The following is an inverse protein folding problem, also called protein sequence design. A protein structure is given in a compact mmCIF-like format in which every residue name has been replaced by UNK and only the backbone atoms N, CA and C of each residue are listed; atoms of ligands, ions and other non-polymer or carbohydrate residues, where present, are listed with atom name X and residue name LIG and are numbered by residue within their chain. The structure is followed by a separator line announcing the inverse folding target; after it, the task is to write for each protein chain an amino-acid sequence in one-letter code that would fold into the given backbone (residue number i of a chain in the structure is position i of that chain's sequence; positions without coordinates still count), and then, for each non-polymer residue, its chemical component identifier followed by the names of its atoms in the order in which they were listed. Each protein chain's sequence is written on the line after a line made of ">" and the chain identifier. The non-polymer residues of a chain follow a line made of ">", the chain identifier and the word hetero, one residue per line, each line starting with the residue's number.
data_IF_636343465395
#
_entry.id   IF_636343465395
#
_cell.length_a   1.000
_cell.length_b   1.000
_cell.length_c   1.000
_cell.angle_alpha   90.00
_cell.angle_beta   90.00
_cell.angle_gamma   90.00
#
_symmetry.space_group_name_H-M   'P 1'
#
loop_
_entity.id
_entity.type
_entity.pdbx_description
1 polymer ?
#
# COMPACT_ATOMS: atom_id res chain seq x y z
N UNK A 1 13.95 -9.81 20.71
CA UNK A 1 12.94 -9.97 21.02
C UNK A 1 11.88 -9.56 21.73
N UNK A 2 10.98 -8.11 21.91
CA UNK A 2 10.30 -7.37 22.87
C UNK A 2 9.45 -7.89 23.18
N UNK A 3 10.08 -8.00 24.32
CA UNK A 3 8.70 -8.56 25.32
C UNK A 3 7.85 -7.45 25.83
N UNK A 4 6.84 -6.97 25.05
CA UNK A 4 6.19 -6.14 25.49
C UNK A 4 4.70 -5.88 24.93
N UNK A 5 3.70 -5.50 25.64
CA UNK A 5 2.20 -5.07 25.07
C UNK A 5 1.71 -3.60 24.89
N UNK A 6 3.00 -2.99 24.51
CA UNK A 6 2.68 -1.84 24.33
C UNK A 6 2.92 -1.07 22.88
N UNK A 7 1.91 -1.41 21.82
CA UNK A 7 2.03 -0.80 20.46
C UNK A 7 3.12 0.52 20.50
N UNK A 8 3.31 1.50 21.22
CA UNK A 8 4.00 2.43 21.40
C UNK A 8 5.43 2.07 21.51
N UNK A 9 5.97 1.16 22.31
CA UNK A 9 7.24 0.81 22.54
C UNK A 9 7.86 0.35 21.47
N UNK A 10 7.00 -0.96 20.43
CA UNK A 10 7.32 -1.29 19.41
C UNK A 10 7.83 -0.01 18.52
N UNK A 11 6.53 1.43 17.88
CA UNK A 11 6.96 1.97 17.10
C UNK A 11 8.36 2.67 17.52
N UNK A 12 8.64 3.11 18.58
CA UNK A 12 9.81 4.02 19.08
C UNK A 12 10.92 3.13 18.80
N UNK A 13 10.91 2.01 18.56
CA UNK A 13 11.99 1.08 18.79
C UNK A 13 12.63 0.93 17.02
N UNK A 14 11.23 0.94 16.41
CA UNK A 14 11.10 0.94 14.76
C UNK A 14 11.64 2.14 14.17
N UNK A 15 10.93 3.55 14.63
CA UNK A 15 11.48 4.60 14.20
C UNK A 15 12.86 4.87 14.42
N UNK A 16 12.99 4.78 15.64
CA UNK A 16 14.66 4.82 16.45
C UNK A 16 15.57 4.20 15.49
N UNK A 17 15.49 3.16 14.53
CA UNK A 17 16.07 2.43 13.62
C UNK A 17 16.25 2.70 12.64
N UNK A 18 14.93 3.05 11.75
CA UNK A 18 14.60 3.66 10.68
C UNK A 18 15.50 5.44 10.34
N UNK A 19 15.09 6.01 11.21
CA UNK A 19 15.71 7.53 11.50
C UNK A 19 17.71 7.37 11.63
N UNK A 20 18.13 6.22 12.42
CA UNK A 20 19.88 5.89 12.22
C UNK A 20 19.93 5.57 10.78
N UNK A 21 19.21 4.63 10.39
CA UNK A 21 20.09 3.30 9.00
C UNK A 21 19.62 3.86 8.10
N UNK A 22 18.53 5.31 7.82
CA UNK A 22 18.16 5.75 6.80
C UNK A 22 17.58 4.97 5.71
N UNK A 23 17.14 3.83 5.68
CA UNK A 23 17.07 2.68 4.27
C UNK A 23 15.55 2.16 4.72
N UNK A 24 15.35 1.88 3.36
CA UNK A 24 14.19 0.62 3.12
C UNK A 24 13.91 0.04 3.98
N UNK A 25 12.31 -0.01 5.31
CA UNK A 25 12.38 -0.83 6.30
C UNK A 25 10.59 -0.89 6.17
N UNK A 26 10.51 -2.52 5.95
CA UNK A 26 9.55 -3.33 5.54
C UNK A 26 8.90 -3.56 6.59
N UNK A 27 7.58 -2.94 7.57
CA UNK A 27 7.06 -3.47 8.75
C UNK A 27 5.60 -4.11 7.62
N UNK A 28 5.60 -5.41 8.94
CA UNK A 28 5.02 -6.85 8.39
C UNK A 28 4.13 -6.43 9.41
N UNK A 29 2.60 -6.40 8.67
CA UNK A 29 1.53 -6.90 10.05
C UNK A 29 0.32 -7.64 9.87
N UNK A 30 0.14 -8.27 10.99
CA UNK A 30 -1.04 -9.54 10.48
C UNK A 30 -2.52 -9.23 9.74
N UNK A 31 -2.46 -7.31 9.87
CA UNK A 31 -3.93 -7.53 9.09
C UNK A 31 -3.44 -5.48 8.99
N UNK A 32 -4.89 -4.81 8.76
CA UNK A 32 -4.86 -3.65 8.13
C UNK A 32 -5.44 -2.38 9.30
N UNK A 33 -5.99 -3.44 10.16
CA UNK A 33 -6.17 -2.66 11.50
C UNK A 33 -4.81 -2.50 12.27
N UNK A 34 -3.84 -3.21 12.18
CA UNK A 34 -2.87 -3.29 13.38
C UNK A 34 -1.78 -2.20 12.43
N UNK A 35 -1.47 -2.30 10.92
CA UNK A 35 -1.05 -1.65 10.28
C UNK A 35 -1.77 -0.36 9.95
N UNK A 36 -2.65 0.08 10.75
CA UNK A 36 -3.34 1.41 10.70
C UNK A 36 -2.47 2.06 11.86
N UNK A 37 -2.87 1.50 13.21
CA UNK A 37 -2.54 1.49 14.40
C UNK A 37 -1.08 1.68 14.46
N UNK A 38 -0.39 0.69 13.85
CA UNK A 38 1.18 1.44 14.42
C UNK A 38 1.82 2.38 13.79
N UNK A 39 0.76 2.74 12.23
CA UNK A 39 1.16 3.82 11.24
C UNK A 39 0.96 5.21 12.26
N UNK A 40 0.07 5.28 12.52
CA UNK A 40 -0.54 6.26 13.84
C UNK A 40 0.68 6.43 15.03
N UNK A 41 0.98 5.70 15.78
CA UNK A 41 2.31 5.85 16.82
C UNK A 41 3.91 5.66 16.09
N UNK A 42 3.85 5.22 14.80
CA UNK A 42 5.38 5.51 14.11
C UNK A 42 5.04 7.00 13.70
N UNK A 43 4.35 7.65 13.15
CA UNK A 43 3.78 9.52 12.77
C UNK A 43 3.85 10.48 13.69
N UNK A 44 3.99 9.99 14.87
CA UNK A 44 4.96 10.63 16.19
C UNK A 44 6.17 10.84 16.33
N UNK A 45 7.25 10.42 15.16
CA UNK A 45 8.48 9.93 15.51
C UNK A 45 9.21 10.47 14.02
N UNK A 46 8.37 10.28 13.28
CA UNK A 46 8.55 10.39 11.68
C UNK A 46 8.06 11.11 10.87
N UNK A 47 8.52 11.95 9.88
CA UNK A 47 7.80 12.32 8.63
C UNK A 47 6.83 11.88 7.95
N UNK A 48 5.50 12.13 7.65
CA UNK A 48 4.66 11.47 6.99
C UNK A 48 4.78 11.43 5.74
N UNK A 49 5.90 12.55 4.96
CA UNK A 49 6.71 11.72 3.50
C UNK A 49 7.32 10.60 3.40
N UNK A 50 8.09 10.05 4.63
CA UNK A 50 8.61 9.13 4.82
C UNK A 50 8.02 7.94 5.09
N UNK A 51 6.75 8.02 5.17
CA UNK A 51 5.73 6.85 5.77
C UNK A 51 4.85 6.33 4.67
N UNK A 52 5.02 5.24 4.41
CA UNK A 52 4.14 4.76 3.04
C UNK A 52 3.82 3.84 3.79
N UNK A 53 1.94 3.48 3.41
CA UNK A 53 1.23 1.98 3.52
C UNK A 53 0.50 1.44 2.22
N UNK A 54 0.84 0.17 2.11
CA UNK A 54 0.05 -0.84 1.04
C UNK A 54 -0.92 -1.14 2.03
N UNK A 55 -2.20 -0.41 2.12
CA UNK A 55 -3.19 -1.22 2.45
C UNK A 55 -4.28 -1.91 1.34
N UNK A 56 -4.06 -3.14 2.38
CA UNK A 56 -4.97 -4.57 1.43
C UNK A 56 -5.90 -4.68 2.59
N UNK A 57 -7.52 -4.75 1.83
CA UNK A 57 -8.71 -5.24 3.19
C UNK A 57 -8.73 -6.66 2.87
N UNK A 58 -9.54 -7.56 3.80
CA UNK A 58 -9.71 -8.12 3.91
C UNK A 58 -10.33 -8.97 1.84
N UNK A 59 -10.28 -10.93 1.88
CA UNK A 59 -10.47 -11.35 0.57
C UNK A 59 -12.10 -10.55 0.45
N UNK A 60 -13.02 -10.62 1.10
CA UNK A 60 -14.24 -10.74 1.20
C UNK A 60 -14.97 -9.40 0.79
N UNK A 61 -13.95 -8.78 1.37
CA UNK A 61 -14.21 -7.34 1.44
C UNK A 61 -13.79 -6.62 0.37
N UNK A 62 -12.85 -7.21 -0.66
CA UNK A 62 -12.43 -6.47 -1.57
C UNK A 62 -13.05 -7.50 -2.62
N UNK A 63 -13.57 -8.10 -2.50
CA UNK A 63 -14.59 -8.82 -3.41
C UNK A 63 -15.58 -8.17 -3.55
N UNK A 64 -16.46 -7.69 -3.00
CA UNK A 64 -18.05 -7.22 -2.99
C UNK A 64 -17.95 -5.73 -2.77
N UNK A 65 -17.04 -5.14 -2.21
CA UNK A 65 -17.06 -3.66 -1.91
C UNK A 65 -16.17 -3.00 -3.04
N UNK A 66 -16.84 -1.71 -3.48
CA UNK A 66 -16.08 -0.54 -4.46
C UNK A 66 -14.91 -0.23 -4.03
N UNK A 67 -13.69 -0.23 -4.89
CA UNK A 67 -12.42 0.07 -4.15
C UNK A 67 -12.48 1.37 -4.10
N UNK A 68 -11.93 1.86 -2.64
CA UNK A 68 -11.80 3.26 -2.37
C UNK A 68 -10.92 3.93 -3.11
N UNK A 69 -11.04 4.91 -3.56
CA UNK A 69 -9.49 5.99 -4.61
C UNK A 69 -8.72 6.06 -3.45
N UNK A 70 -8.56 6.34 -2.03
CA UNK A 70 -7.85 7.00 -1.32
C UNK A 70 -6.88 5.71 -1.08
N UNK A 71 -7.14 4.50 -0.37
CA UNK A 71 -6.83 3.29 -0.44
C UNK A 71 -5.66 2.63 -1.57
N UNK A 72 -5.97 3.39 -3.16
CA UNK A 72 -6.08 2.80 -4.16
C UNK A 72 -4.44 4.10 -4.61
N UNK A 73 -5.05 5.22 -4.29
CA UNK A 73 -3.69 6.58 -3.95
C UNK A 73 -2.39 6.03 -3.21
N UNK A 74 -2.84 5.31 -1.93
CA UNK A 74 -2.14 4.64 -0.34
C UNK A 74 -1.12 3.83 -1.74
N UNK A 75 -1.95 2.42 -2.20
CA UNK A 75 -0.54 1.83 -2.82
C UNK A 75 -0.48 2.12 -3.76
N UNK A 76 -0.49 3.48 -4.72
CA UNK A 76 0.16 3.63 -5.93
C UNK A 76 1.33 4.61 -5.42
N UNK A 77 1.12 4.91 -4.61
CA UNK A 77 2.01 6.08 -4.33
C UNK A 77 3.22 5.08 -3.09
N UNK A 78 2.68 4.00 -2.39
CA UNK A 78 4.07 3.13 -1.97
C UNK A 78 4.17 2.48 -2.73
N UNK A 79 4.21 1.88 -4.13
CA UNK A 79 4.93 1.27 -5.38
C UNK A 79 6.09 1.85 -5.74
N UNK A 80 5.23 3.16 -6.31
CA UNK A 80 5.85 4.12 -7.05
C UNK A 80 6.75 4.39 -6.19
N UNK A 81 7.18 5.02 -4.95
CA UNK A 81 8.03 5.10 -3.77
C UNK A 81 9.36 3.83 -3.79
N UNK A 82 8.64 2.49 -3.56
CA UNK A 82 9.60 1.35 -3.73
C UNK A 82 10.53 1.10 -5.20
N UNK A 83 9.48 1.34 -6.30
CA UNK A 83 10.35 1.20 -7.90
C UNK A 83 10.61 2.54 -8.17
N UNK A 84 11.32 3.66 -6.93
CA UNK A 84 11.76 4.55 -7.48
C UNK A 84 13.10 4.52 -6.71
N UNK A 85 13.15 3.64 -5.51
CA UNK A 85 14.26 3.07 -4.82
C UNK A 85 14.36 4.25 -3.45
N UNK A 86 13.25 4.63 -3.30
CA UNK A 86 13.18 6.06 -2.18
C UNK A 86 13.42 5.28 -0.89
N UNK A 87 14.12 6.13 0.15
CA UNK A 87 14.33 5.21 1.40
C UNK A 87 12.91 5.72 2.61
N UNK A 88 12.59 5.00 3.45
CA UNK A 88 10.98 4.98 3.74
C UNK A 88 10.79 3.97 4.69
N UNK A 89 9.69 4.05 5.83
CA UNK A 89 9.11 2.90 6.46
C UNK A 89 7.91 2.48 6.01
N UNK A 90 8.22 1.34 5.11
CA UNK A 90 6.79 0.88 4.21
C UNK A 90 6.03 -0.22 5.09
N UNK A 91 4.82 -0.14 5.98
CA UNK A 91 3.88 -0.97 6.18
C UNK A 91 2.68 -1.78 5.20
N UNK A 92 2.58 -2.47 5.71
CA UNK A 92 2.14 -3.75 5.09
C UNK A 92 1.08 -4.94 5.98
N UNK A 93 -0.30 -5.25 5.22
CA UNK A 93 -0.44 -6.10 6.10
C UNK A 93 -0.08 -7.67 5.30
N UNK A 94 -0.14 -8.92 6.09
CA UNK A 94 0.00 -10.11 5.20
C UNK A 94 -0.57 -10.51 3.87
N UNK A 95 -1.78 -10.06 4.01
CA UNK A 95 -2.37 -10.05 2.33
C UNK A 95 -2.00 -9.61 1.24
N UNK A 96 -1.49 -7.96 1.54
CA UNK A 96 -0.95 -7.11 0.87
C UNK A 96 0.32 -7.27 0.44
N UNK A 97 0.98 -8.45 1.57
CA UNK A 97 2.49 -8.94 1.72
C UNK A 97 2.56 -9.64 0.41
N UNK A 98 1.82 -10.70 0.20
CA UNK A 98 1.21 -11.81 -0.39
C UNK A 98 0.87 -11.65 -1.69
N UNK A 99 0.38 -10.96 -2.40
CA UNK A 99 -0.61 -10.44 -3.07
C UNK A 99 -0.02 -10.06 -4.58
N UNK A 100 -0.17 -10.55 -5.40
CA UNK A 100 0.10 -10.58 -6.72
C UNK A 100 0.13 -9.36 -7.14
N UNK A 101 1.25 -8.81 -7.98
CA UNK A 101 1.60 -7.43 -8.76
C UNK A 101 1.79 -7.27 -9.47
N UNK A 102 2.13 -6.09 -10.45
CA UNK A 102 2.78 -5.68 -11.53
C UNK A 102 4.26 -6.35 -11.50
N UNK A 103 4.45 -6.55 -12.91
CA UNK A 103 6.51 -6.96 -12.20
C UNK A 103 6.96 -5.18 -11.95
N UNK A 104 8.22 -5.15 -11.44
CA UNK A 104 8.45 -4.17 -10.70
C UNK A 104 9.12 -3.60 -12.26
N UNK A 105 9.81 -3.98 -13.51
CA UNK A 105 10.25 -3.32 -14.63
C UNK A 105 9.45 -2.65 -15.35
N UNK A 106 7.95 -3.20 -15.61
CA UNK A 106 6.89 -2.83 -16.21
C UNK A 106 6.15 -1.79 -15.81
N UNK A 107 6.17 -1.77 -14.01
CA UNK A 107 5.65 -1.04 -13.13
C UNK A 107 6.89 0.69 -13.57
N UNK A 108 8.47 0.25 -13.40
CA UNK A 108 9.36 1.70 -13.54
C UNK A 108 9.04 2.06 -15.33
N UNK A 109 8.67 1.35 -16.33
CA UNK A 109 8.34 1.55 -17.49
C UNK A 109 7.49 2.68 -17.55
N UNK A 110 6.56 2.21 -17.06
CA UNK A 110 4.99 3.08 -16.74
C UNK A 110 5.13 4.37 -15.94
N UNK A 111 6.11 5.13 -15.20
CA UNK A 111 6.04 6.29 -14.87
C UNK A 111 6.15 7.64 -15.42
N UNK A 112 5.59 8.34 -15.77
CA UNK A 112 6.26 9.65 -16.75
C UNK A 112 6.47 10.76 -15.86
N UNK A 113 7.22 11.35 -16.49
CA UNK A 113 7.36 12.92 -16.10
C UNK A 113 7.21 13.83 -17.45
N UNK A 114 6.52 14.58 -17.51
CA UNK A 114 5.96 15.86 -18.67
C UNK A 114 6.84 17.23 -18.06
N UNK A 115 7.58 17.63 -19.26
CA UNK A 115 8.19 18.93 -18.92
C UNK A 115 7.75 19.71 -20.41
N UNK A 116 7.69 21.30 -19.74
CA UNK A 116 6.83 22.06 -20.26
C UNK A 116 8.57 22.24 -21.72
N UNK A 117 8.36 21.85 -23.00
CA UNK A 117 9.40 22.66 -23.90
C UNK A 117 9.22 21.40 -24.57
N UNK A 118 8.91 19.82 -23.83
CA UNK A 118 9.42 18.40 -23.99
C UNK A 118 8.53 18.20 -25.49
N UNK A 119 8.88 17.52 -26.31
CA UNK A 119 8.47 16.93 -27.92
C UNK A 119 7.60 15.72 -27.35
N UNK A 120 6.71 15.39 -27.50
CA UNK A 120 6.00 14.05 -26.84
C UNK A 120 5.19 13.42 -28.19
N UNK A 121 5.23 12.03 -28.41
CA UNK A 121 4.09 11.51 -29.61
C UNK A 121 3.09 11.58 -28.57
N UNK A 122 2.05 12.14 -28.82
CA UNK A 122 0.91 12.28 -28.15
C UNK A 122 -0.43 11.22 -28.39
N UNK A 123 0.06 10.26 -29.34
CA UNK A 123 -0.79 8.96 -29.11
C UNK A 123 -0.23 7.83 -28.42
N UNK A 124 1.04 7.80 -28.77
CA UNK A 124 1.37 6.87 -27.72
C UNK A 124 1.70 7.43 -26.08
N UNK A 125 1.98 8.59 -25.82
CA UNK A 125 1.46 8.87 -24.49
C UNK A 125 -0.22 8.70 -24.15
N UNK A 126 -1.33 9.47 -25.03
CA UNK A 126 -2.55 8.58 -24.51
C UNK A 126 -2.70 7.45 -24.10
N UNK A 127 -1.69 6.38 -25.36
CA UNK A 127 -1.80 5.29 -25.33
C UNK A 127 -1.78 4.41 -23.80
N UNK A 128 -0.67 5.11 -23.16
CA UNK A 128 0.02 4.64 -22.45
C UNK A 128 -0.36 5.25 -20.98
N UNK A 129 -1.18 6.43 -21.08
CA UNK A 129 -2.23 6.75 -19.90
C UNK A 129 -3.43 5.28 -19.97
N UNK A 130 -3.93 4.98 -20.98
CA UNK A 130 -4.76 4.11 -20.90
C UNK A 130 -4.42 2.86 -20.44
N UNK A 131 -3.13 2.05 -20.75
CA UNK A 131 -2.47 0.91 -20.35
C UNK A 131 -1.97 1.38 -18.50
N UNK A 132 -1.86 2.44 -18.33
CA UNK A 132 -1.54 2.75 -16.41
C UNK A 132 -2.81 2.70 -16.01
N UNK A 133 -4.43 2.74 -16.48
CA UNK A 133 -5.39 2.31 -15.73
C UNK A 133 -6.34 3.90 -15.82
N UNK A 134 -6.04 4.76 -16.86
CA UNK A 134 -6.58 6.17 -16.60
C UNK A 134 -7.99 5.42 -17.36
N UNK A 135 -8.84 6.27 -17.07
CA UNK A 135 -9.94 6.51 -18.36
C UNK A 135 -10.13 7.52 -19.13
N UNK A 136 -10.57 7.54 -20.16
CA UNK A 136 -10.79 8.53 -21.00
C UNK A 136 -12.34 9.16 -21.14
N UNK A 137 -12.25 10.49 -20.74
CA UNK A 137 -13.42 11.00 -20.47
C UNK A 137 -14.07 12.45 -21.65
N UNK A 138 -15.12 12.80 -21.64
CA UNK A 138 -15.55 14.14 -22.30
C UNK A 138 -14.43 15.25 -21.52
N UNK A 139 -14.64 15.40 -20.41
CA UNK A 139 -14.46 16.22 -19.45
C UNK A 139 -13.69 15.28 -18.10
N UNK A 140 -12.93 15.75 -17.79
CA UNK A 140 -12.02 15.49 -16.37
C UNK A 140 -13.28 15.34 -15.53
N UNK A 141 -13.54 15.30 -14.27
CA UNK A 141 -14.07 15.19 -13.16
C UNK A 141 -13.75 14.40 -11.84
N UNK A 142 -13.40 13.08 -12.25
CA UNK A 142 -12.53 11.89 -11.10
C UNK A 142 -11.14 11.52 -11.29
N UNK A 143 -10.86 11.50 -9.92
CA UNK A 143 -9.78 10.69 -10.22
C UNK A 143 -9.30 9.51 -10.78
N UNK A 144 -8.41 9.50 -11.72
CA UNK A 144 -7.87 8.49 -13.16
C UNK A 144 -8.75 8.77 -14.23
N UNK A 145 -8.69 9.98 -14.44
CA UNK A 145 -10.02 10.41 -15.84
C UNK A 145 -8.10 10.74 -16.44
N UNK A 146 -8.84 10.76 -17.65
CA UNK A 146 -8.04 12.19 -18.77
C UNK A 146 -8.91 12.41 -19.91
N UNK A 147 -8.77 13.71 -20.27
CA UNK A 147 -9.29 14.35 -21.85
C UNK A 147 -8.53 14.46 -22.49
N UNK A 148 -8.53 14.41 -23.97
CA UNK A 148 -7.79 15.55 -24.84
C UNK A 148 -9.44 15.96 -25.53
N UNK A 149 -8.73 16.92 -25.72
CA UNK A 149 -9.91 18.31 -26.43
C UNK A 149 -8.51 19.15 -27.08
N UNK A 150 -8.85 18.71 -28.76
CA UNK A 150 -7.71 19.86 -29.70
C UNK A 150 -6.51 19.31 -29.04
N UNK A 151 -5.58 20.59 -28.96
CA UNK A 151 -4.68 20.13 -28.21
C UNK A 151 -4.06 20.45 -26.83
N UNK A 152 -5.64 20.61 -25.90
CA UNK A 152 -5.39 20.23 -24.89
C UNK A 152 -5.31 18.88 -23.69
N UNK A 153 -4.75 18.40 -23.21
CA UNK A 153 -4.83 17.40 -22.57
C UNK A 153 -5.08 17.18 -20.91
N UNK A 154 -6.16 17.46 -20.16
CA UNK A 154 -6.61 17.27 -18.94
C UNK A 154 -6.10 15.69 -18.56
N UNK A 155 -6.00 15.76 -16.97
CA UNK A 155 -5.10 14.74 -16.27
C UNK A 155 -5.48 14.56 -14.96
N UNK A 156 -6.70 13.85 -14.12
CA UNK A 156 -6.66 13.93 -13.02
C UNK A 156 -5.87 12.52 -12.33
N UNK A 157 -4.47 12.57 -12.09
CA UNK A 157 -3.78 11.69 -11.37
C UNK A 157 -4.22 10.78 -9.92
N UNK A 158 -4.01 9.85 -9.35
CA UNK A 158 -3.97 9.24 -8.02
C UNK A 158 -3.09 10.46 -7.17
N UNK A 159 -2.13 10.64 -7.54
CA UNK A 159 -0.76 11.53 -6.43
C UNK A 159 -1.01 12.83 -6.84
N UNK A 160 -1.31 14.12 -6.32
CA UNK A 160 -1.04 15.29 -6.87
C UNK A 160 -2.47 16.06 -7.33
N UNK A 161 -2.56 17.16 -8.00
CA UNK A 161 -3.36 17.95 -8.21
C UNK A 161 -3.60 17.41 -10.10
N UNK A 162 -5.01 17.65 -10.51
CA UNK A 162 -5.67 17.77 -11.89
C UNK A 162 -4.70 18.43 -12.60
N UNK A 163 -4.05 17.96 -13.65
CA UNK A 163 -3.23 18.87 -14.43
C UNK A 163 -3.89 18.96 -16.11
N UNK A 164 -3.50 20.06 -16.39
CA UNK A 164 -4.01 20.85 -17.78
C UNK A 164 -2.51 20.86 -18.75
N UNK A 165 -2.32 20.21 -19.93
CA UNK A 165 -1.09 20.06 -20.46
C UNK A 165 -1.55 20.79 -21.68
N UNK A 166 -0.96 21.76 -22.36
CA UNK A 166 -1.40 22.41 -23.81
C UNK A 166 -0.13 22.43 -24.49
N UNK A 167 -0.51 21.77 -26.34
CA UNK A 167 0.20 21.39 -26.34
C UNK A 167 0.33 22.23 -27.68
N UNK A 168 1.57 22.56 -28.39
CA UNK A 168 1.50 23.18 -29.32
C UNK A 168 2.40 22.19 -30.47
N UNK A 169 1.21 22.14 -31.45
CA UNK A 169 1.78 20.55 -32.37
C UNK A 169 2.10 19.19 -31.24
N UNK A 170 3.29 18.90 -31.28
CA UNK A 170 3.61 18.21 -30.35
C UNK A 170 4.40 18.52 -29.35
N UNK A 171 4.54 19.55 -29.02
CA UNK A 171 5.43 20.18 -28.37
C UNK A 171 4.57 20.75 -26.92
N UNK A 172 5.47 20.78 -25.43
CA UNK A 172 4.29 20.55 -24.41
C UNK A 172 4.75 22.60 -24.33
N UNK A 173 3.65 23.25 -25.03
CA UNK A 173 3.66 24.32 -24.36
C UNK A 173 3.70 24.93 -22.94
N UNK A 174 2.62 24.63 -22.15
CA UNK A 174 2.73 25.00 -20.66
C UNK A 174 1.87 23.73 -19.78
N UNK A 175 2.04 23.42 -18.66
CA UNK A 175 1.15 22.77 -17.50
C UNK A 175 0.77 24.01 -16.81
N UNK A 176 -0.33 23.44 -16.33
CA UNK A 176 -0.85 23.92 -15.30
C UNK A 176 -1.75 23.10 -14.35
N UNK A 177 -1.68 23.59 -13.38
CA UNK A 177 -3.34 22.92 -12.33
C UNK A 177 -4.32 23.73 -12.73
N UNK A 178 -5.52 22.55 -12.36
CA UNK A 178 -6.75 23.52 -12.57
C UNK A 178 -7.81 22.66 -11.33
N UNK A 179 -8.67 23.49 -11.27
CA UNK A 179 -9.93 23.11 -10.50
C UNK A 179 -10.83 22.54 -11.54
N UNK A 180 -11.37 21.13 -10.93
CA UNK A 180 -12.04 20.38 -11.77
C UNK A 180 -13.43 20.76 -11.47
N UNK A 181 -14.17 21.14 -10.84
CA UNK A 181 -15.26 21.51 -10.70
C UNK A 181 -15.49 23.06 -11.35
N UNK A 182 -14.84 24.18 -11.43
CA UNK A 182 -14.89 25.26 -12.27
C UNK A 182 -13.95 25.21 -13.64
N UNK A 183 -13.52 23.93 -13.92
CA UNK A 183 -12.90 23.69 -15.39
C UNK A 183 -11.61 24.90 -15.63
N UNK A 184 -11.45 25.76 -14.74
CA UNK A 184 -10.67 26.84 -14.73
C UNK A 184 -9.04 26.32 -14.10
N UNK A 185 -8.02 26.92 -15.04
CA UNK A 185 -6.10 26.54 -14.81
C UNK A 185 -5.83 27.54 -13.89
N UNK A 186 -5.16 27.02 -13.24
CA UNK A 186 -4.97 27.79 -11.64
C UNK A 186 -3.41 28.16 -12.23
N UNK A 187 -2.21 27.24 -11.23
CA UNK A 187 -1.12 27.84 -11.69
C UNK A 187 -0.04 27.56 -12.30
N UNK A 188 1.01 28.37 -13.25
CA UNK A 188 1.76 27.10 -14.37
C UNK A 188 3.06 26.42 -13.53
N UNK A 189 3.18 25.24 -13.60
CA UNK A 189 4.25 24.07 -12.91
C UNK A 189 4.91 24.12 -14.63
N UNK A 190 6.39 23.79 -14.04
CA UNK A 190 7.25 23.53 -15.26
C UNK A 190 7.15 22.06 -15.57
N UNK A 191 6.67 21.02 -14.87
CA UNK A 191 7.34 19.86 -14.59
C UNK A 191 5.85 18.99 -13.87
N UNK A 192 5.63 17.65 -14.65
CA UNK A 192 4.34 16.88 -13.87
C UNK A 192 5.04 15.55 -13.61
N UNK A 193 5.18 14.77 -12.88
CA UNK A 193 4.97 13.55 -12.32
C UNK A 193 3.41 12.64 -12.45
N UNK A 194 3.13 12.13 -13.50
CA UNK A 194 2.33 10.93 -13.95
C UNK A 194 2.39 9.74 -13.33
N UNK A 195 1.94 9.32 -12.38
CA UNK A 195 1.51 8.25 -11.37
C UNK A 195 0.54 6.80 -12.69
N UNK A 196 0.62 5.66 -12.26
CA UNK A 196 -0.51 4.81 -12.37
C UNK A 196 -1.55 5.02 -11.78
N UNK A 197 -2.96 4.91 -12.63
CA UNK A 197 -4.07 5.31 -12.13
C UNK A 197 -4.84 4.07 -11.45
N UNK A 198 -3.92 3.02 -11.29
CA UNK A 198 -4.03 1.39 -10.89
C UNK A 198 -2.85 0.35 -10.51
N UNK A 199 -3.13 -0.29 -9.36
CA UNK A 199 -2.27 -1.33 -9.29
C UNK A 199 -1.56 -2.16 -10.40
N UNK A 200 -2.59 -2.44 -11.33
CA UNK A 200 -1.72 -2.98 -12.69
C UNK A 200 -1.80 -2.43 -13.67
N UNK A 201 -0.82 -2.74 -15.02
CA UNK A 201 -0.72 -2.16 -15.92
C UNK A 201 -0.85 -2.97 -16.86
N UNK A 202 -1.75 -2.82 -18.09
CA UNK A 202 -2.04 -3.57 -19.13
C UNK A 202 -1.89 -3.04 -19.94
N UNK A 203 -1.08 -3.48 -20.95
CA UNK A 203 0.00 -3.45 -22.19
C UNK A 203 -0.82 -4.25 -23.22
N UNK A 204 -0.78 -4.50 -24.67
CA UNK A 204 -1.09 -5.35 -25.50
C UNK A 204 -0.86 -6.62 -25.29
N UNK A 205 0.82 -6.62 -24.83
CA UNK A 205 1.70 -7.63 -24.70
C UNK A 205 0.92 -8.23 -23.59
N UNK A 206 0.14 -7.63 -22.41
CA UNK A 206 -0.01 -8.41 -21.16
C UNK A 206 -1.17 -8.88 -21.92
N UNK A 207 -2.25 -8.11 -22.42
CA UNK A 207 -3.77 -9.10 -23.16
C UNK A 207 -3.54 -10.50 -23.86
N UNK A 208 -2.53 -10.28 -24.79
CA UNK A 208 -2.44 -11.19 -25.88
C UNK A 208 -2.05 -12.51 -24.82
N UNK A 209 -0.90 -12.13 -23.58
CA UNK A 209 -0.31 -12.89 -22.50
C UNK A 209 -1.93 -13.26 -21.90
N UNK A 210 -2.87 -12.51 -21.28
CA UNK A 210 -3.43 -12.90 -20.62
C UNK A 210 -4.30 -14.01 -21.69
N UNK A 211 -4.92 -13.62 -22.73
CA UNK A 211 -5.93 -14.72 -23.75
C UNK A 211 -5.53 -15.72 -23.81
N UNK A 212 -4.35 -15.72 -24.13
CA UNK A 212 -3.27 -17.16 -24.35
C UNK A 212 -3.53 -18.28 -22.86
N UNK A 213 -3.21 -17.75 -22.28
CA UNK A 213 -3.25 -18.41 -20.64
C UNK A 213 -4.41 -18.42 -20.22
N UNK A 214 -5.35 -17.61 -20.37
CA UNK A 214 -7.05 -18.25 -20.12
C UNK A 214 -7.52 -19.24 -21.10
N UNK A 215 -7.24 -18.73 -22.55
CA UNK A 215 -7.38 -20.53 -23.38
C UNK A 215 -6.78 -21.56 -22.46
N UNK A 216 -5.55 -21.73 -22.27
CA UNK A 216 -5.01 -23.32 -21.66
C UNK A 216 -6.02 -23.40 -20.56
N UNK A 217 -6.01 -22.37 -19.60
CA UNK A 217 -6.73 -22.47 -18.49
C UNK A 217 -8.30 -23.32 -18.37
N UNK A 218 -8.89 -22.36 -19.17
CA UNK A 218 -10.03 -23.06 -19.66
C UNK A 218 -10.58 -24.41 -20.25
N UNK A 219 -9.74 -24.76 -21.39
CA UNK A 219 -8.84 -26.13 -21.85
C UNK A 219 -8.44 -26.73 -20.95
N UNK A 220 -8.23 -26.37 -19.90
CA UNK A 220 -7.69 -27.68 -18.78
C UNK A 220 -8.60 -27.70 -17.73
N UNK A 221 -9.77 -26.47 -17.27
CA UNK A 221 -10.77 -26.60 -16.33
C UNK A 221 -11.81 -27.32 -16.70
N UNK A 222 -12.40 -26.93 -18.09
CA UNK A 222 -13.46 -27.88 -18.39
C UNK A 222 -14.10 -29.13 -18.64
N UNK A 223 -12.80 -30.43 -18.53
CA UNK A 223 -12.67 -31.39 -18.34
C UNK A 223 -12.98 -31.68 -17.05
N UNK A 224 -12.98 -30.98 -16.37
CA UNK A 224 -12.37 -31.85 -14.60
C UNK A 224 -13.94 -31.16 -13.62
N UNK A 225 -14.98 -30.14 -14.41
CA UNK A 225 -15.39 -29.64 -13.79
C UNK A 225 -16.91 -30.46 -14.06
N UNK A 226 -18.28 -30.36 -13.19
CA UNK A 226 -19.55 -30.84 -13.28
C UNK A 226 -19.87 -30.82 -15.13
N UNK A 227 -20.38 -31.87 -15.80
CA UNK A 227 -21.29 -31.62 -16.62
C UNK A 227 -22.50 -30.09 -17.10
N UNK A 228 -23.01 -29.95 -15.83
CA UNK A 228 -24.15 -28.93 -15.75
C UNK A 228 -23.62 -27.76 -15.39
N UNK A 229 -22.40 -27.39 -15.39
CA UNK A 229 -21.61 -26.02 -14.53
C UNK A 229 -21.00 -25.53 -16.01
N UNK A 230 -20.72 -26.70 -16.92
CA UNK A 230 -20.02 -26.00 -18.17
C UNK A 230 -20.11 -24.84 -19.30
N UNK A 231 -21.36 -24.95 -19.38
CA UNK A 231 -21.77 -23.55 -19.84
C UNK A 231 -21.07 -22.62 -19.45
N UNK A 232 -21.76 -22.27 -17.76
CA UNK A 232 -21.42 -20.90 -17.27
C UNK A 232 -19.64 -20.72 -17.26
N UNK A 233 -18.88 -22.01 -17.50
CA UNK A 233 -17.72 -21.96 -17.93
C UNK A 233 -17.28 -20.91 -19.03
N UNK A 234 -17.64 -21.39 -20.09
CA UNK A 234 -18.08 -21.21 -21.58
C UNK A 234 -18.55 -19.36 -21.57
N UNK A 235 -19.49 -19.66 -20.67
CA UNK A 235 -19.92 -18.03 -20.47
C UNK A 235 -18.84 -17.05 -19.88
N UNK A 236 -18.14 -17.19 -18.56
CA UNK A 236 -17.33 -16.82 -18.28
C UNK A 236 -15.76 -16.48 -18.91
N UNK A 237 -15.86 -17.70 -19.23
CA UNK A 237 -14.53 -17.44 -20.89
C UNK A 237 -14.37 -16.63 -21.73
N UNK A 238 -15.72 -16.61 -22.34
CA UNK A 238 -16.05 -15.63 -23.40
C UNK A 238 -16.65 -14.00 -22.95
N UNK A 239 -16.50 -14.12 -21.88
CA UNK A 239 -16.59 -12.54 -21.29
C UNK A 239 -15.28 -12.15 -20.68
N UNK A 240 -14.34 -12.87 -20.50
CA UNK A 240 -13.04 -12.65 -20.26
C UNK A 240 -11.95 -12.51 -21.49
N UNK A 241 -12.71 -13.24 -22.33
CA UNK A 241 -11.92 -12.75 -23.92
C UNK A 241 -11.93 -11.81 -24.31
N UNK A 242 -13.46 -10.97 -24.01
CA UNK A 242 -13.60 -9.64 -24.46
C UNK A 242 -13.52 -8.40 -24.09
N UNK A 243 -11.91 -8.65 -22.86
CA UNK A 243 -11.72 -7.52 -21.87
C UNK A 243 -10.47 -7.24 -23.24
N UNK A 244 -10.63 -5.88 -22.96
CA UNK A 244 -9.61 -4.82 -23.55
C UNK A 244 -9.29 -3.77 -22.62
N UNK A 245 -7.87 -3.18 -23.01
CA UNK A 245 -7.35 -2.46 -22.40
C UNK A 245 -7.98 -0.82 -21.60
N UNK A 246 -8.73 -0.92 -22.56
CA UNK A 246 -9.93 0.42 -22.27
C UNK A 246 -10.91 -0.11 -20.95
N UNK A 247 -11.18 -1.27 -20.30
CA UNK A 247 -11.63 -1.72 -19.59
C UNK A 247 -11.45 -1.97 -17.75
N UNK A 248 -11.27 -1.02 -17.29
CA UNK A 248 -10.80 -0.93 -15.92
C UNK A 248 -11.66 -1.86 -15.12
N UNK A 249 -11.86 -2.79 -14.98
CA UNK A 249 -12.38 -3.81 -13.45
C UNK A 249 -11.72 -4.04 -12.54
N UNK A 250 -11.11 -3.65 -12.04
CA UNK A 250 -10.45 -4.00 -10.88
C UNK A 250 -10.31 -5.22 -9.71
N UNK A 251 -11.86 -5.79 -9.57
CA UNK A 251 -12.03 -7.20 -9.29
C UNK A 251 -12.08 -8.04 -10.13
N UNK A 252 -12.30 -7.66 -11.41
CA UNK A 252 -11.53 -8.62 -12.83
C UNK A 252 -10.37 -8.81 -12.35
N UNK A 253 -9.53 -7.53 -12.36
CA UNK A 253 -8.31 -7.57 -12.89
C UNK A 253 -7.39 -8.41 -11.55
N UNK A 254 -7.89 -8.43 -10.39
CA UNK A 254 -7.29 -9.24 -9.21
C UNK A 254 -7.40 -11.08 -9.86
N UNK A 255 -8.96 -10.92 -10.10
CA UNK A 255 -9.13 -12.39 -10.38
C UNK A 255 -8.01 -13.02 -11.54
N UNK A 256 -7.69 -11.92 -12.44
CA UNK A 256 -6.85 -12.72 -13.78
C UNK A 256 -5.58 -12.23 -13.63
N UNK A 257 -4.87 -11.59 -12.43
CA UNK A 257 -3.49 -11.22 -12.02
C UNK A 257 -2.36 -12.69 -12.55
N UNK A 258 -3.27 -13.66 -12.17
CA UNK A 258 -2.28 -14.82 -12.12
C UNK A 258 -1.99 -15.10 -13.39
N UNK A 259 -2.52 -14.80 -14.79
CA UNK A 259 -2.57 -15.02 -16.49
C UNK A 259 -2.18 -13.89 -17.23
N UNK A 260 -2.29 -12.81 -16.34
CA UNK A 260 -1.96 -11.33 -16.71
C UNK A 260 -0.29 -11.13 -17.20
N UNK A 261 0.11 -11.82 -16.35
CA UNK A 261 1.93 -11.84 -16.35
C UNK A 261 2.69 -12.88 -16.03
N UNK A 262 3.56 -13.16 -16.92
CA UNK A 262 4.43 -14.36 -17.14
C UNK A 262 5.37 -14.62 -15.38
N UNK A 263 5.78 -13.29 -14.87
CA UNK A 263 6.24 -13.42 -13.59
C UNK A 263 5.64 -12.03 -12.80
N UNK A 264 4.18 -12.29 -12.54
CA UNK A 264 3.93 -11.77 -11.12
C UNK A 264 4.71 -11.31 -9.90
N UNK A 265 5.08 -9.81 -9.91
CA UNK A 265 5.84 -9.88 -8.13
C UNK A 265 4.74 -9.86 -7.51
N UNK A 266 5.50 -9.72 -6.05
CA UNK A 266 4.65 -8.74 -4.71
C UNK A 266 5.78 -8.19 -4.66
N UNK A 267 5.03 -7.81 -3.09
CA UNK A 267 5.64 -6.42 -2.81
C UNK A 267 6.94 -6.13 -2.53
N UNK A 268 7.26 -7.42 -2.03
CA UNK A 268 9.10 -7.67 -1.79
C UNK A 268 10.05 -7.68 -2.88
N UNK A 269 9.13 -8.32 -3.99
CA UNK A 269 10.55 -8.22 -5.50
C UNK A 269 10.90 -6.84 -5.48
N UNK A 270 9.51 -5.52 -5.13
CA UNK A 270 10.08 -4.10 -5.03
C UNK A 270 11.35 -3.57 -4.21
N UNK A 271 11.28 -4.19 -3.47
CA UNK A 271 12.61 -3.92 -2.34
C UNK A 271 14.14 -4.03 -2.64
N UNK A 272 14.68 -3.03 -2.02
CA UNK A 272 16.10 -3.15 -2.05
C UNK A 272 16.54 -4.70 -1.04
N UNK A 273 18.14 -4.98 -2.01
CA UNK A 273 18.50 -6.64 -0.92
C UNK A 273 18.77 -6.18 0.29
N UNK A 274 19.15 -4.84 0.63
CA UNK A 274 19.52 -4.23 1.94
C UNK A 274 18.52 -3.97 2.89
N UNK A 275 17.02 -3.71 2.28
CA UNK A 275 15.92 -3.58 3.00
C UNK A 275 16.05 -4.66 4.63
N UNK A 276 15.39 -3.57 5.69
CA UNK A 276 15.44 -4.20 7.06
C UNK A 276 13.82 -4.92 7.18
N UNK A 277 13.63 -5.91 7.43
CA UNK A 277 12.17 -6.46 7.64
C UNK A 277 12.07 -6.53 8.96
N UNK A 278 10.83 -5.94 9.30
CA UNK A 278 10.60 -5.96 10.78
C UNK A 278 8.91 -6.88 10.76
N UNK A 279 9.10 -7.92 11.46
CA UNK A 279 7.86 -8.67 11.05
C UNK A 279 6.98 -8.37 12.84
N UNK A 280 5.80 -8.23 13.09
CA UNK A 280 5.07 -7.77 14.02
C UNK A 280 4.12 -8.67 14.82
N UNK A 281 4.35 -9.32 15.70
CA UNK A 281 3.79 -11.02 16.21
C UNK A 281 4.11 -11.97 14.76
N UNK A 282 4.98 -12.41 14.56
CA UNK A 282 5.46 -13.36 13.86
C UNK A 282 4.37 -14.69 13.95
N UNK A 283 3.73 -15.07 15.43
CA UNK A 283 2.96 -16.02 15.65
C UNK A 283 1.74 -16.05 14.96
N UNK A 284 1.12 -14.75 15.06
CA UNK A 284 -0.13 -13.94 14.55
C UNK A 284 -0.26 -14.10 13.39
N UNK A 285 0.94 -13.94 12.83
CA UNK A 285 1.51 -13.75 11.35
C UNK A 285 0.96 -15.06 10.11
N UNK A 286 1.09 -16.18 11.22
CA UNK A 286 1.26 -17.59 11.24
C UNK A 286 0.18 -17.97 10.98
N UNK A 287 -0.45 -18.04 12.03
CA UNK A 287 -1.77 -18.33 12.24
C UNK A 287 -2.88 -17.29 11.18
N UNK A 288 -2.78 -15.92 10.63
CA UNK A 288 -3.13 -15.61 9.37
C UNK A 288 -2.98 -16.14 8.10
N UNK A 289 -2.00 -16.19 7.97
CA UNK A 289 -1.55 -16.73 7.10
C UNK A 289 -2.36 -18.26 6.65
N UNK A 290 -1.80 -19.18 7.47
CA UNK A 290 -2.76 -20.58 7.59
C UNK A 290 -4.47 -20.11 7.19
N UNK A 291 -5.20 -19.11 7.81
CA UNK A 291 -6.73 -18.68 7.69
C UNK A 291 -6.75 -17.80 6.09
N UNK A 292 -6.04 -17.30 5.78
CA UNK A 292 -5.67 -16.71 4.46
C UNK A 292 -5.73 -17.79 3.41
N UNK A 293 -4.91 -19.02 3.79
CA UNK A 293 -4.68 -19.61 2.53
C UNK A 293 -6.13 -20.19 2.54
N UNK A 294 -6.59 -20.92 3.86
CA UNK A 294 -7.85 -21.40 3.47
C UNK A 294 -8.84 -20.65 2.88
N UNK A 295 -9.27 -19.63 3.45
CA UNK A 295 -9.93 -18.61 2.49
C UNK A 295 -10.51 -18.75 0.98
N UNK A 296 -8.71 -18.44 0.62
CA UNK A 296 -8.25 -18.06 -0.53
C UNK A 296 -8.52 -19.55 -1.65
N UNK A 297 -8.08 -20.29 -0.75
CA UNK A 297 -8.51 -21.76 -1.32
C UNK A 297 -10.19 -22.33 -1.44
N UNK A 298 -10.66 -22.12 -0.65
CA UNK A 298 -12.08 -22.24 -0.57
C UNK A 298 -12.91 -21.52 -1.66
N UNK A 299 -12.87 -19.64 -1.28
CA UNK A 299 -12.77 -18.81 -2.59
C UNK A 299 -12.88 -19.48 -3.84
N UNK A 300 -11.83 -20.14 -4.24
CA UNK A 300 -11.06 -20.33 -5.61
C UNK A 300 -11.88 -21.70 -6.20
N UNK A 301 -12.12 -22.46 -5.22
CA UNK A 301 -12.45 -24.29 -5.20
C UNK A 301 -13.81 -23.42 -5.84
N UNK A 302 -14.86 -22.90 -4.59
CA UNK A 302 -16.33 -22.20 -5.20
C UNK A 302 -16.03 -21.85 -6.72
N UNK A 303 -15.78 -20.76 -6.87
CA UNK A 303 -15.69 -20.20 -8.63
C UNK A 303 -15.87 -21.23 -9.56
N UNK A 304 -15.08 -22.10 -8.98
CA UNK A 304 -14.04 -23.15 -10.51
C UNK A 304 -15.45 -23.60 -10.24
N UNK A 305 -15.88 -24.67 -9.02
CA UNK A 305 -17.07 -25.36 -9.09
C UNK A 305 -18.62 -24.61 -9.28
N UNK A 306 -18.70 -23.97 -9.63
CA UNK A 306 -19.87 -22.52 -10.10
C UNK A 306 -19.54 -22.30 -11.66
N UNK A 307 -18.02 -22.62 -12.44
CA UNK A 307 -18.36 -22.40 -13.43
C UNK A 307 -17.78 -21.34 -13.64
N UNK A 308 -17.68 -20.13 -12.56
CA UNK A 308 -17.25 -18.31 -12.86
C UNK A 308 -15.43 -18.51 -12.43
N UNK A 309 -14.69 -19.69 -12.55
CA UNK A 309 -13.08 -19.54 -12.31
C UNK A 309 -12.86 -20.64 -12.77
N UNK A 310 -11.31 -20.29 -13.20
CA UNK A 310 -10.06 -21.49 -13.98
C UNK A 310 -8.99 -22.04 -12.55
N UNK A 311 -8.93 -23.31 -13.34
CA UNK A 311 -7.76 -24.15 -12.27
C UNK A 311 -6.91 -23.56 -12.28
N UNK A 312 -5.64 -23.06 -11.45
CA UNK A 312 -4.64 -21.80 -11.88
C UNK A 312 -4.89 -20.34 -11.79
N UNK A 313 -6.11 -19.70 -11.48
CA UNK A 313 -6.16 -19.00 -10.91
C UNK A 313 -5.90 -18.34 -9.86
N UNK A 314 -5.53 -17.46 -9.21
CA UNK A 314 -5.14 -16.64 -8.23
C UNK A 314 -4.86 -15.25 -8.06
N UNK A 315 -4.89 -14.90 -6.93
CA UNK A 315 -4.47 -13.51 -6.72
C UNK A 315 -3.54 -13.04 -5.82
N UNK A 316 -2.70 -14.17 -5.27
CA UNK A 316 -1.89 -13.99 -4.23
C UNK A 316 -0.85 -15.18 -4.73
N UNK A 317 0.46 -15.05 -3.65
CA UNK A 317 1.57 -16.32 -3.94
C UNK A 317 1.39 -16.83 -2.71
N UNK A 318 1.05 -18.19 -3.15
CA UNK A 318 0.81 -19.65 -2.07
C UNK A 318 2.80 -19.58 -1.20
N UNK A 319 3.21 -19.65 -1.51
CA UNK A 319 4.96 -20.00 -1.20
C UNK A 319 4.65 -19.23 0.51
N UNK A 320 5.12 -20.32 1.18
CA UNK A 320 4.92 -19.90 2.41
C UNK A 320 5.41 -18.29 3.05
N UNK A 321 5.35 -17.99 3.91
CA UNK A 321 5.87 -16.56 4.34
C UNK A 321 7.41 -16.24 4.83
N UNK A 322 7.80 -17.40 5.06
CA UNK A 322 9.02 -17.62 5.87
C UNK A 322 9.83 -17.59 4.39
N UNK A 323 9.55 -18.36 3.60
CA UNK A 323 10.21 -18.76 2.59
C UNK A 323 10.58 -17.80 1.79
N UNK A 324 9.64 -16.40 1.63
CA UNK A 324 9.56 -14.90 1.06
C UNK A 324 10.56 -14.32 1.68
N UNK A 325 11.03 -14.58 2.92
CA UNK A 325 12.24 -13.37 3.71
C UNK A 325 13.66 -13.78 3.79
N UNK A 326 13.52 -14.96 2.76
CA UNK A 326 15.03 -16.06 3.88
C UNK A 326 16.46 -14.86 2.78
N UNK A 327 16.07 -14.35 1.89
CA UNK A 327 16.96 -13.44 1.50
C UNK A 327 17.66 -12.19 2.22
N UNK A 328 16.38 -11.89 3.42
CA UNK A 328 16.66 -10.38 3.79
C UNK A 328 17.06 -10.62 5.29
N UNK A 329 17.74 -9.55 5.81
CA UNK A 329 17.17 -9.04 6.98
C UNK A 329 16.28 -8.57 7.99
N UNK A 330 15.83 -10.23 8.61
CA UNK A 330 14.56 -9.62 9.41
C UNK A 330 15.17 -9.92 11.18
N UNK A 331 14.11 -9.03 11.21
CA UNK A 331 13.73 -8.61 12.59
C UNK A 331 12.19 -8.74 13.10
N UNK A 332 12.27 -9.74 14.32
CA UNK A 332 11.13 -10.27 14.88
C UNK A 332 10.64 -9.82 16.10
N UNK A 333 9.18 -9.34 16.11
CA UNK A 333 8.60 -8.21 17.58
C UNK A 333 7.63 -9.68 18.10
N UNK A 334 7.81 -10.46 19.62
CA UNK A 334 7.30 -11.24 19.22
C UNK A 334 7.26 -11.09 21.11
N UNK A 335 6.21 -11.78 21.76
CA UNK A 335 5.70 -12.06 23.07
C UNK A 335 6.37 -13.15 23.63
N UNK A 336 6.50 -13.99 22.47
CA UNK A 336 6.94 -15.64 23.35
C UNK A 336 8.14 -15.99 21.68
N UNK A 337 9.31 -16.36 22.60
CA UNK A 337 10.55 -16.56 21.70
C UNK A 337 9.90 -18.59 21.48
N UNK A 338 9.74 -18.96 22.38
CA UNK A 338 9.41 -20.10 22.47
C UNK A 338 9.13 -20.88 21.73
N UNK A 339 8.12 -20.02 21.23
CA UNK A 339 6.67 -20.63 19.67
C UNK A 339 7.44 -20.49 18.18
N UNK A 340 8.68 -19.71 18.27
CA UNK A 340 9.27 -19.63 16.45
C UNK A 340 9.92 -20.33 16.41
N UNK A 341 9.66 -21.35 15.08
CA UNK A 341 10.36 -22.19 14.76
C UNK A 341 11.38 -21.50 13.29
N UNK A 342 11.53 -20.50 13.64
CA UNK A 342 12.99 -19.49 13.00
C UNK A 342 14.45 -19.46 13.38
N UNK A 343 15.67 -19.76 12.90
CA UNK A 343 16.70 -19.26 13.24
C UNK A 343 17.20 -18.03 13.45
N UNK A 344 16.87 -18.22 14.89
CA UNK A 344 17.67 -16.57 15.70
C UNK A 344 19.17 -16.95 15.57
N UNK A 345 19.70 -15.22 15.29
CA UNK A 345 20.62 -15.36 15.23
C UNK A 345 21.14 -14.05 17.30
N UNK A 346 20.37 -12.86 17.73
CA UNK A 346 20.07 -12.65 18.53
C UNK A 346 18.69 -12.26 18.79
N UNK A 347 18.76 -12.10 20.39
CA UNK A 347 17.33 -12.13 21.32
C UNK A 347 17.65 -10.88 22.23
N UNK A 348 16.98 -9.84 22.15
CA UNK A 348 17.34 -8.41 22.42
C UNK A 348 15.70 -8.15 23.77
N UNK A 349 16.13 -8.29 24.76
CA UNK A 349 14.81 -7.89 25.52
C UNK A 349 14.52 -7.06 25.89
N UNK A 350 13.32 -6.30 25.67
CA UNK A 350 13.03 -5.33 25.93
C UNK A 350 12.19 -5.19 27.41
N UNK A 351 11.98 -4.58 28.42
CA UNK A 351 11.07 -4.48 29.40
C UNK A 351 10.61 -3.09 29.70
N UNK A 352 8.92 -2.87 28.57
CA UNK A 352 8.33 -2.00 29.39
C UNK A 352 7.08 -2.59 29.89
N UNK A 353 6.11 -1.45 30.36
CA UNK A 353 4.77 -1.57 31.20
C UNK A 353 4.20 -0.92 30.40
N UNK A 354 2.93 -1.73 30.13
CA UNK A 354 1.60 -0.38 29.49
C UNK A 354 1.23 0.94 30.45
N UNK A 355 1.19 1.99 29.76
CA UNK A 355 1.05 3.12 30.58
C UNK A 355 -0.84 3.19 30.95
N UNK A 356 -0.65 3.56 32.07
CA UNK A 356 -2.63 3.07 32.09
C UNK A 356 -2.95 4.17 31.64
N UNK A 357 -4.49 3.54 31.16
CA UNK A 357 -5.58 4.72 31.01
C UNK A 357 -6.11 5.57 31.51
N UNK A 358 -6.08 6.82 31.54
CA UNK A 358 -6.26 7.78 32.73
C UNK A 358 -7.88 8.12 32.63
N UNK A 359 -8.88 7.97 31.04
CA UNK A 359 -10.17 7.99 30.94
C UNK A 359 -10.89 9.75 31.03
N UNK A 360 -10.00 10.63 31.12
CA UNK A 360 -10.29 12.03 31.58
C UNK A 360 -10.54 12.32 33.41
N UNK A 361 -9.77 10.91 33.88
CA UNK A 361 -9.34 10.96 35.39
C UNK A 361 -8.50 11.80 35.67
N UNK A 362 -8.29 13.05 35.97
CA UNK A 362 -7.06 13.78 36.00
C UNK A 362 -6.48 13.90 37.38
N UNK A 363 -7.03 13.58 38.92
CA UNK A 363 -6.22 13.27 39.38
C UNK A 363 -5.62 11.91 39.48
N UNK A 364 -6.29 11.08 38.89
CA UNK A 364 -5.29 9.57 38.50
C UNK A 364 -3.92 9.65 38.06
N UNK A 365 -3.91 10.43 36.72
CA UNK A 365 -3.40 10.98 35.72
C UNK A 365 -2.28 11.74 36.54
N UNK A 366 -2.66 12.79 37.63
CA UNK A 366 -1.38 13.63 38.26
C UNK A 366 -0.58 12.81 39.61
N UNK A 367 -1.39 11.87 39.65
CA UNK A 367 -1.17 10.82 41.23
C UNK A 367 0.72 9.89 40.23
N UNK A 368 -0.14 9.53 39.37
CA UNK A 368 0.45 8.39 38.20
C UNK A 368 2.14 9.75 37.94
N UNK A 369 1.76 10.41 37.27
CA UNK A 369 2.86 11.38 36.97
C UNK A 369 4.04 11.49 38.16
N UNK A 370 3.05 12.22 38.94
CA UNK A 370 4.57 12.55 40.23
C UNK A 370 5.10 11.37 40.45
N UNK A 371 4.13 10.21 40.32
CA UNK A 371 5.03 8.98 40.69
C UNK A 371 5.86 8.47 39.74
N UNK A 372 5.80 8.85 38.62
CA UNK A 372 6.96 8.62 37.83
C UNK A 372 8.32 9.84 38.45
N UNK A 373 7.95 10.54 37.93
CA UNK A 373 9.04 11.70 38.39
C UNK A 373 9.67 11.60 39.53
N UNK A 374 8.65 10.78 41.00
CA UNK A 374 9.56 10.53 42.09
C UNK A 374 10.85 9.01 41.65
N UNK A 375 10.10 8.18 41.21
CA UNK A 375 10.75 7.40 40.52
C UNK A 375 12.05 7.63 39.40
N UNK A 376 12.46 8.79 38.65
CA UNK A 376 13.64 9.27 38.29
C UNK A 376 13.21 8.85 36.61
N UNK A 377 11.73 8.72 36.37
CA UNK A 377 11.16 8.33 34.97
C UNK A 377 11.45 10.10 34.42
N UNK A 378 11.73 9.93 32.66
CA UNK A 378 11.46 10.82 32.06
C UNK A 378 10.10 10.61 31.68
N UNK A 379 9.09 11.74 31.95
CA UNK A 379 7.65 11.20 30.88
C UNK A 379 7.91 12.32 30.03
N UNK A 380 7.07 11.89 28.55
CA UNK A 380 7.27 12.62 27.62
C UNK A 380 5.98 12.33 27.20
N UNK A 381 4.86 13.69 26.68
CA UNK A 381 4.01 13.40 26.20
C UNK A 381 3.63 13.89 24.65
N UNK A 382 3.88 13.20 24.33
CA UNK A 382 3.74 12.80 22.32
C UNK A 382 2.03 13.78 21.86
N UNK A 383 1.93 14.58 21.37
CA UNK A 383 1.12 15.08 20.96
C UNK A 383 0.43 15.99 19.12
N UNK A 384 -0.38 15.80 18.60
CA UNK A 384 0.12 15.88 17.09
C UNK A 384 -0.14 17.74 16.55
N UNK A 385 -0.28 18.72 17.21
CA UNK A 385 -0.59 20.04 17.29
C UNK A 385 -0.10 20.94 18.16
N UNK A 386 0.65 21.97 18.45
CA UNK A 386 0.98 22.93 19.42
C UNK A 386 -0.46 23.51 20.00
N UNK A 387 -1.60 24.05 19.84
CA UNK A 387 -2.27 24.19 20.18
C UNK A 387 -2.90 22.91 21.64
N UNK A 388 -2.69 21.71 20.94
CA UNK A 388 -3.04 20.91 21.75
C UNK A 388 -1.66 20.47 22.99
N UNK A 389 -0.26 20.81 22.62
CA UNK A 389 0.82 21.09 23.95
C UNK A 389 0.36 22.08 24.49
N UNK A 390 -0.03 23.23 23.95
CA UNK A 390 -0.87 24.39 24.97
C UNK A 390 -1.32 23.75 26.20
N UNK A 391 -2.71 22.97 25.79
CA UNK A 391 -4.16 22.79 26.79
C UNK A 391 -2.90 21.49 27.64
N UNK A 392 -1.98 21.23 27.25
CA UNK A 392 -1.54 19.67 28.48
C UNK A 392 -0.37 20.25 28.96
N UNK A 393 0.44 21.27 28.75
CA UNK A 393 1.11 21.90 29.65
C UNK A 393 0.12 23.00 30.68
N UNK A 394 -0.69 23.80 30.13
CA UNK A 394 -1.22 24.36 30.95
C UNK A 394 -1.98 23.60 32.23
N UNK A 395 -2.46 22.03 31.72
CA UNK A 395 -3.21 20.99 32.81
C UNK A 395 -1.87 20.79 33.60
N UNK A 396 -1.14 20.14 33.18
CA UNK A 396 -0.22 19.96 33.86
C UNK A 396 0.90 21.07 34.93
N UNK A 397 0.98 21.91 34.42
CA UNK A 397 0.78 23.48 35.46
C UNK A 397 0.31 23.61 36.59
N UNK A 398 -1.24 23.24 36.27
CA UNK A 398 -1.82 23.33 37.19
C UNK A 398 -2.31 22.13 38.46
N UNK A 399 -1.49 20.99 37.86
CA UNK A 399 -1.19 20.24 38.81
C UNK A 399 0.35 19.91 39.50
N UNK A 400 0.81 20.92 39.46
CA UNK A 400 2.04 21.19 39.62
C UNK A 400 3.23 20.22 39.68
N UNK A 401 2.89 20.05 37.76
CA UNK A 401 4.18 19.34 37.29
C UNK A 401 4.94 19.73 36.56
N UNK A 402 6.17 20.30 36.83
CA UNK A 402 6.92 21.20 35.85
C UNK A 402 6.75 20.34 34.73
N UNK A 403 7.09 21.31 33.61
CA UNK A 403 7.03 20.61 32.11
C UNK A 403 7.52 21.56 31.41
N UNK A 404 8.75 21.39 30.36
CA UNK A 404 9.26 22.00 29.30
C UNK A 404 8.69 20.99 27.64
N UNK A 405 8.54 22.23 27.25
CA UNK A 405 7.55 21.92 25.70
C UNK A 405 8.95 21.87 24.64
N UNK A 406 9.02 20.79 24.11
CA UNK A 406 9.85 21.24 22.71
C UNK A 406 8.99 21.06 21.36
N UNK A 407 8.86 21.47 20.96
CA UNK A 407 7.55 21.89 19.86
C UNK A 407 8.53 21.53 18.21
N UNK A 408 9.92 21.62 18.33
CA UNK A 408 10.52 21.06 17.01
C UNK A 408 12.17 20.26 17.31
N UNK A 409 12.06 18.99 17.02
CA UNK A 409 13.42 18.59 16.61
C UNK A 409 13.41 17.10 18.10
N UNK A 410 14.07 16.06 17.42
CA UNK A 410 14.64 15.37 18.10
C UNK A 410 14.75 14.79 19.93
N UNK A 411 13.81 14.14 19.97
CA UNK A 411 14.50 13.07 21.53
C UNK A 411 15.57 12.51 21.09
N UNK A 412 16.31 13.58 22.10
CA UNK A 412 17.55 12.58 21.94
C UNK A 412 17.70 11.92 23.13
#
# INVERSE_FOLDING_TARGET
>A
CIRDRSPSAKATIIAEKYLKDHKQMLLVTNNLYQADKIETDILQYVDDSEVYKYPVQDIMTEEFSTQSPQLMSERVRTLTALAQGEKGLFIVPLNGFKKWLTPVDLWKDHQMTLKVGQDIDVDAFLNKLVNMGYRRESVVSHIGEFSLRGGIIDIYPLIGTPVRIELFDTEVDSIRDFDVETQRSNDNINQVEITTASDYIITDEVIQHLQNELKKAYEYTRPKIEKSVRNDLKETYESFKLFESTFFDHQLLRRLVSFMYEKPSTLIDYFQKNAIIVVDEFNRIKETEETLTTEVEDFMSNLIESGNGFIGQGFMKYESFDALLEQHAVAYFTLFTSSMQVPLQHIIKFSCKPVQQFYGQYDIMRSEFQRYVHQDYTVVVLVETETKVERIQSMLNEMHIPTVSNIHEDID
#
